data_IF_136635852400
#
_entry.id   IF_136635852400
#
_cell.length_a   1.000
_cell.length_b   1.000
_cell.length_c   1.000
_cell.angle_alpha   90.00
_cell.angle_beta   90.00
_cell.angle_gamma   90.00
#
_symmetry.space_group_name_H-M   'P 1'
#
loop_
_entity.id
_entity.type
_entity.pdbx_description
1 polymer ?
#
# COMPACT_ATOMS: atom_id res chain seq x y z
N UNK A 1 -14.06 -0.39 -18.05
CA UNK A 1 -13.69 -1.67 -17.19
C UNK A 1 -12.00 -1.54 -16.60
N UNK A 2 -11.45 -1.67 -15.41
CA UNK A 2 -10.30 -1.06 -14.93
C UNK A 2 -9.81 -2.73 -14.90
N UNK A 3 -8.48 -2.76 -16.01
CA UNK A 3 -8.13 -3.56 -16.43
C UNK A 3 -6.84 -3.88 -14.47
N UNK A 4 -7.77 -5.49 -14.38
CA UNK A 4 -7.28 -5.50 -13.09
C UNK A 4 -5.73 -6.11 -12.90
N UNK A 5 -4.57 -5.97 -12.63
CA UNK A 5 -3.50 -6.72 -12.61
C UNK A 5 -3.51 -7.82 -12.62
N UNK A 6 -2.75 -8.58 -13.77
CA UNK A 6 -2.51 -10.06 -13.16
C UNK A 6 -2.12 -10.45 -11.68
N UNK A 7 -2.52 -11.45 -10.88
CA UNK A 7 -2.43 -12.41 -9.57
C UNK A 7 -2.22 -10.97 -8.52
N UNK A 8 -2.84 -9.67 -8.90
CA UNK A 8 -3.23 -8.55 -7.58
C UNK A 8 -4.23 -9.99 -6.69
N UNK A 9 -3.58 -10.11 -5.53
CA UNK A 9 -4.29 -10.53 -4.00
C UNK A 9 -5.76 -9.52 -4.08
N UNK A 10 -6.63 -10.80 -3.69
CA UNK A 10 -7.77 -9.92 -3.14
C UNK A 10 -7.22 -9.33 -2.03
N UNK A 11 -8.76 -8.55 -1.76
CA UNK A 11 -8.33 -7.60 -0.23
C UNK A 11 -8.02 -8.52 1.03
N UNK A 12 -6.86 -8.40 1.80
CA UNK A 12 -6.65 -9.04 2.85
C UNK A 12 -7.96 -9.05 3.86
N UNK A 13 -7.59 -9.85 5.04
CA UNK A 13 -8.67 -9.56 6.18
C UNK A 13 -8.01 -7.70 6.53
N UNK A 14 -9.06 -7.34 6.80
CA UNK A 14 -8.99 -5.57 7.24
C UNK A 14 -8.45 -5.11 6.22
N UNK A 15 -8.14 -5.06 4.88
CA UNK A 15 -8.04 -4.19 4.19
C UNK A 15 -9.14 -4.01 3.24
N UNK A 16 -9.16 -2.41 2.74
CA UNK A 16 -10.36 -1.87 1.68
C UNK A 16 -9.21 -1.35 0.76
N UNK A 17 -9.72 -2.81 -0.79
CA UNK A 17 -8.55 -2.16 -1.84
C UNK A 17 -9.35 -0.95 -2.58
N UNK A 18 -8.03 0.08 -3.00
CA UNK A 18 -8.97 1.54 -3.21
C UNK A 18 -8.72 2.66 -2.53
N UNK A 19 -8.86 2.40 -1.31
CA UNK A 19 -8.84 3.34 -0.20
C UNK A 19 -7.63 4.61 -0.44
N UNK A 20 -7.45 5.47 0.66
CA UNK A 20 -6.89 6.40 0.00
C UNK A 20 -5.37 6.32 1.38
N UNK A 21 -5.80 5.50 2.42
CA UNK A 21 -4.33 5.35 3.25
C UNK A 21 -3.84 3.92 2.80
N UNK A 22 -2.48 3.67 2.85
CA UNK A 22 -1.47 2.90 2.27
C UNK A 22 -0.16 2.50 3.55
N UNK A 23 -0.27 1.29 3.71
CA UNK A 23 0.68 0.61 4.80
C UNK A 23 1.91 0.12 4.12
N UNK A 24 2.84 0.65 3.69
CA UNK A 24 4.21 -0.03 3.28
C UNK A 24 5.71 -0.07 4.22
N UNK A 25 6.31 -1.07 3.95
CA UNK A 25 7.27 -1.57 4.63
C UNK A 25 8.29 -1.31 4.06
N UNK A 26 9.15 -0.31 4.92
CA UNK A 26 10.62 0.69 4.62
C UNK A 26 11.36 -1.00 4.45
N UNK A 27 12.36 -0.73 3.24
CA UNK A 27 13.84 -1.63 3.00
C UNK A 27 14.68 -1.17 4.10
N UNK A 28 15.08 -2.14 5.09
CA UNK A 28 16.23 -1.16 6.24
C UNK A 28 17.30 -0.63 5.74
N UNK A 29 17.60 -1.06 4.92
CA UNK A 29 19.16 -0.82 4.19
C UNK A 29 19.01 0.59 3.33
N UNK A 30 18.32 1.27 2.21
CA UNK A 30 17.92 2.04 1.27
C UNK A 30 16.84 3.13 2.31
N UNK A 31 16.24 2.45 3.32
CA UNK A 31 15.01 3.39 3.50
C UNK A 31 13.97 3.51 2.48
N UNK A 32 13.86 2.98 1.49
CA UNK A 32 12.97 2.87 0.45
C UNK A 32 11.68 2.19 0.72
N UNK A 33 10.90 2.16 -0.03
CA UNK A 33 9.48 1.01 0.45
C UNK A 33 10.26 -0.29 -0.21
N UNK A 34 10.22 -1.05 0.40
CA UNK A 34 10.50 -2.26 0.02
C UNK A 34 9.54 -3.26 -1.30
N UNK A 35 9.45 -2.77 -2.44
CA UNK A 35 8.96 -3.76 -3.48
C UNK A 35 9.33 -5.25 -3.52
N UNK A 36 9.94 -5.93 -3.12
CA UNK A 36 10.51 -6.97 -3.33
C UNK A 36 9.03 -8.17 -3.83
N UNK A 37 9.41 -8.84 -4.68
CA UNK A 37 7.89 -9.67 -5.02
C UNK A 37 7.79 -10.95 -4.35
N UNK A 38 8.56 -10.75 -2.87
CA UNK A 38 8.02 -11.91 -2.36
C UNK A 38 6.84 -11.28 -1.56
N UNK A 39 5.89 -12.55 -1.72
CA UNK A 39 4.36 -12.45 -1.73
C UNK A 39 3.49 -12.17 -0.25
N UNK A 40 4.23 -11.42 0.61
CA UNK A 40 4.14 -11.49 1.75
C UNK A 40 5.27 -10.22 2.58
N UNK A 41 6.08 -9.60 2.23
CA UNK A 41 6.83 -8.54 2.87
C UNK A 41 6.76 -7.30 2.15
N UNK A 42 6.78 -6.65 1.02
CA UNK A 42 6.98 -5.60 0.26
C UNK A 42 6.50 -5.19 -0.93
N UNK A 43 6.06 -5.68 -1.70
CA UNK A 43 5.39 -5.48 -3.16
C UNK A 43 3.77 -4.84 -2.99
N UNK A 44 3.30 -5.26 -2.24
CA UNK A 44 1.74 -4.79 -1.66
C UNK A 44 1.62 -4.10 -0.82
N UNK A 45 1.07 -2.97 -0.69
CA UNK A 45 0.59 -2.25 0.65
C UNK A 45 -0.66 -3.00 1.24
N UNK A 46 -1.07 -2.69 2.42
CA UNK A 46 -2.70 -2.67 2.91
C UNK A 46 -3.29 -1.59 2.61
N UNK A 47 -3.93 -1.47 2.49
CA UNK A 47 -5.10 -0.30 2.35
C UNK A 47 -6.16 -0.19 3.42
N UNK A 48 -6.24 0.97 4.20
CA UNK A 48 -7.28 1.10 4.67
C UNK A 48 -8.47 2.52 4.59
N UNK A 49 -9.42 2.84 5.10
CA UNK A 49 -10.32 3.96 4.60
C UNK A 49 -9.99 4.99 5.50
N UNK A 50 -9.27 4.91 6.54
CA UNK A 50 -9.04 5.51 7.79
C UNK A 50 -7.56 5.53 7.92
N UNK A 51 -7.55 7.08 8.86
CA UNK A 51 -5.78 7.20 8.61
C UNK A 51 -5.29 6.01 10.16
N UNK A 52 -6.53 6.15 11.05
CA UNK A 52 -6.37 5.36 12.65
C UNK A 52 -6.27 4.45 12.00
N UNK A 53 -6.83 3.09 11.10
CA UNK A 53 -7.33 1.80 10.49
C UNK A 53 -5.69 1.77 9.99
N UNK A 54 -4.84 2.44 9.36
CA UNK A 54 -3.69 2.19 8.89
C UNK A 54 -2.59 2.29 9.97
N UNK A 55 -2.75 3.55 10.73
CA UNK A 55 -1.92 3.52 11.84
C UNK A 55 -1.67 2.16 12.66
N UNK A 56 -3.26 1.53 13.15
CA UNK A 56 -2.91 0.33 13.60
C UNK A 56 -2.38 -1.07 12.60
N UNK A 57 -2.95 -0.81 11.67
CA UNK A 57 -2.23 -1.92 10.97
C UNK A 57 -0.90 -1.97 10.57
N UNK A 58 -0.06 -0.37 10.95
CA UNK A 58 0.74 -0.11 10.56
C UNK A 58 1.96 -0.73 12.01
N UNK A 59 1.39 -0.54 12.91
CA UNK A 59 1.82 -1.57 14.54
C UNK A 59 1.72 -2.84 14.55
N UNK A 60 0.65 -3.47 13.95
CA UNK A 60 0.41 -4.63 13.78
C UNK A 60 1.45 -5.17 13.23
N UNK A 61 1.77 -5.04 11.88
CA UNK A 61 2.92 -5.17 11.03
C UNK A 61 4.26 -5.39 11.66
N UNK A 62 4.08 -3.83 12.34
CA UNK A 62 5.68 -4.26 12.68
C UNK A 62 5.93 -5.05 13.81
N UNK A 63 4.88 -5.64 14.34
CA UNK A 63 5.00 -6.83 15.90
C UNK A 63 4.97 -7.94 14.82
N UNK A 64 4.11 -8.10 14.00
CA UNK A 64 4.55 -9.44 12.78
C UNK A 64 5.32 -9.94 12.62
N UNK A 65 6.12 -8.65 11.68
CA UNK A 65 7.41 -9.40 10.58
C UNK A 65 8.31 -8.58 11.17
N UNK A 66 8.51 -7.28 12.11
CA UNK A 66 9.84 -6.52 12.19
C UNK A 66 10.09 -5.62 11.27
N UNK A 67 10.93 -4.73 11.47
CA UNK A 67 11.17 -3.62 10.42
C UNK A 67 10.20 -2.10 10.80
N UNK A 68 10.36 -1.66 9.53
CA UNK A 68 9.66 0.13 9.86
C UNK A 68 8.14 0.21 8.95
N UNK A 69 7.35 -0.07 9.10
CA UNK A 69 6.45 0.67 8.47
C UNK A 69 5.74 1.86 8.58
N UNK A 70 5.10 2.28 7.14
CA UNK A 70 5.24 3.70 7.04
C UNK A 70 3.45 3.96 6.83
N UNK A 71 2.29 4.87 6.82
CA UNK A 71 1.37 5.12 6.47
C UNK A 71 1.32 6.39 5.37
N UNK A 72 0.83 6.65 4.14
CA UNK A 72 1.17 7.03 3.39
C UNK A 72 -0.38 7.40 3.11
N UNK A 73 -0.75 9.00 2.53
CA UNK A 73 -2.15 9.02 1.76
C UNK A 73 -2.10 9.61 0.53
N UNK A 74 -3.30 9.00 -0.14
CA UNK A 74 -3.70 9.70 -1.62
C UNK A 74 -4.00 11.28 -1.38
N UNK A 75 -2.70 12.31 -1.93
CA UNK A 75 -3.16 13.62 -1.50
C UNK A 75 -3.85 14.13 -3.21
N UNK A 76 -3.51 13.04 -4.18
CA UNK A 76 -3.41 13.61 -5.54
C UNK A 76 -3.37 12.98 -6.45
N UNK A 77 -4.67 12.54 -7.85
CA UNK A 77 -4.85 11.65 -8.96
C UNK A 77 -4.25 12.80 -10.46
N UNK A 78 -2.79 11.73 -10.94
CA UNK A 78 -2.67 12.52 -12.07
C UNK A 78 -3.93 12.52 -13.06
N UNK A 79 -4.33 13.39 -13.54
CA UNK A 79 -4.85 14.23 -14.88
C UNK A 79 -4.48 13.28 -15.98
N UNK A 80 -4.76 12.79 -16.79
CA UNK A 80 -4.67 12.49 -18.81
C UNK A 80 -4.52 13.69 -19.01
N UNK A 81 -3.52 13.93 -19.98
CA UNK A 81 -3.92 15.54 -20.72
C UNK A 81 -4.78 14.99 -21.50
N UNK A 82 -5.49 15.80 -22.00
CA UNK A 82 -6.52 15.95 -23.03
C UNK A 82 -5.85 15.57 -24.65
N UNK A 83 -6.22 14.56 -25.14
CA UNK A 83 -5.48 14.53 -26.54
C UNK A 83 -5.84 15.74 -27.43
N UNK A 84 -5.07 16.26 -27.98
CA UNK A 84 -5.40 17.64 -28.68
C UNK A 84 -5.91 16.85 -30.09
N UNK A 85 -6.92 17.78 -30.60
CA UNK A 85 -8.10 17.25 -31.42
C UNK A 85 -7.42 17.29 -33.38
#
# INVERSE_FOLDING_TARGET
>A
MRRRWPNFPHARPKESIGAGYFVFKRGATTGRIETAPRRFAGGIPFEHETFEGAVDEAARLTVERGGTFEVFARCALAQTPGRPE
#
